data_IF_524698044906
#
_entry.id   IF_524698044906
#
_cell.length_a   1.000
_cell.length_b   1.000
_cell.length_c   1.000
_cell.angle_alpha   90.00
_cell.angle_beta   90.00
_cell.angle_gamma   90.00
#
_symmetry.space_group_name_H-M   'P 1'
#
loop_
_entity.id
_entity.type
_entity.pdbx_description
1 polymer ?
#
# COMPACT_ATOMS: atom_id res chain seq x y z
N UNK A 1 17.25 -9.64 -28.04
CA UNK A 1 17.46 -9.14 -26.15
C UNK A 1 17.03 -7.85 -25.73
N UNK A 2 17.14 -6.80 -26.28
CA UNK A 2 16.78 -5.10 -25.68
C UNK A 2 15.25 -5.11 -25.54
N UNK A 3 14.46 -5.48 -25.62
CA UNK A 3 12.93 -5.22 -25.18
C UNK A 3 12.89 -5.50 -24.04
N UNK A 4 13.40 -7.38 -23.98
CA UNK A 4 13.60 -7.95 -22.54
C UNK A 4 14.10 -6.78 -21.39
N UNK A 5 15.25 -6.32 -21.82
CA UNK A 5 15.90 -5.50 -20.66
C UNK A 5 14.74 -4.56 -20.42
N UNK A 6 14.59 -3.54 -21.22
CA UNK A 6 13.90 -2.63 -21.13
C UNK A 6 12.15 -2.80 -20.14
N UNK A 7 11.75 -4.23 -21.10
CA UNK A 7 10.62 -4.51 -20.04
C UNK A 7 10.90 -4.76 -18.55
N UNK A 8 12.10 -5.28 -18.17
CA UNK A 8 12.27 -5.65 -16.97
C UNK A 8 12.61 -4.47 -16.39
N UNK A 9 13.50 -3.34 -16.89
CA UNK A 9 13.31 -2.17 -15.91
C UNK A 9 12.49 -1.17 -15.82
N UNK A 10 11.12 -1.38 -16.77
CA UNK A 10 10.10 -1.05 -16.50
C UNK A 10 9.61 -1.65 -15.22
N UNK A 11 9.18 -3.21 -15.07
CA UNK A 11 8.72 -3.87 -14.32
C UNK A 11 9.23 -3.84 -12.67
N UNK A 12 10.41 -3.01 -12.56
CA UNK A 12 11.45 -3.07 -11.78
C UNK A 12 10.82 -1.32 -11.21
N UNK A 13 10.93 -0.67 -12.00
CA UNK A 13 10.39 0.65 -11.62
C UNK A 13 8.95 0.66 -10.84
N UNK A 14 8.01 0.38 -11.65
CA UNK A 14 6.88 -0.03 -11.01
C UNK A 14 6.31 -0.66 -10.00
N UNK A 15 7.80 -2.03 -9.78
CA UNK A 15 7.91 -2.46 -7.94
C UNK A 15 7.79 -1.27 -7.38
N UNK A 16 9.03 -0.54 -7.71
CA UNK A 16 9.79 0.40 -6.47
C UNK A 16 8.48 1.26 -6.29
N UNK A 17 8.07 2.24 -7.46
CA UNK A 17 6.93 3.38 -7.22
C UNK A 17 5.61 2.36 -6.46
N UNK A 18 5.16 1.19 -6.53
CA UNK A 18 4.50 0.35 -5.83
C UNK A 18 4.43 0.46 -3.95
N UNK A 19 5.97 -0.36 -4.05
CA UNK A 19 6.27 0.16 -2.68
C UNK A 19 6.51 1.47 -1.90
N UNK A 20 6.89 2.39 -2.37
CA UNK A 20 6.90 3.36 -2.26
C UNK A 20 5.18 4.25 -1.88
N UNK A 21 4.13 4.01 -2.83
CA UNK A 21 2.89 4.18 -2.32
C UNK A 21 2.31 3.15 -1.24
N UNK A 22 2.92 2.11 -1.09
CA UNK A 22 1.73 1.47 -0.63
C UNK A 22 2.52 1.67 1.14
N UNK A 23 4.01 2.12 0.89
CA UNK A 23 4.29 3.22 2.52
C UNK A 23 3.86 4.47 2.51
N UNK A 24 3.26 5.13 1.90
CA UNK A 24 2.66 6.39 2.21
C UNK A 24 1.33 6.17 2.55
N UNK A 25 0.71 5.11 2.10
CA UNK A 25 -0.81 4.67 2.64
C UNK A 25 -0.51 4.20 3.89
N UNK A 26 -0.03 3.51 4.23
CA UNK A 26 0.33 2.61 5.45
C UNK A 26 0.63 3.89 6.44
N UNK A 27 1.07 4.67 6.28
CA UNK A 27 1.68 6.07 7.09
C UNK A 27 0.04 6.21 7.34
N UNK A 28 -0.19 6.72 5.89
CA UNK A 28 -2.16 7.27 6.20
C UNK A 28 -2.96 6.77 6.87
N UNK A 29 -2.54 5.35 7.03
CA UNK A 29 -3.72 4.25 7.50
C UNK A 29 -3.53 4.81 9.03
N UNK A 30 -2.35 4.52 9.64
CA UNK A 30 -2.13 4.46 10.86
C UNK A 30 -2.74 5.99 11.69
N UNK A 31 -2.35 7.28 11.02
CA UNK A 31 -2.51 8.32 11.05
C UNK A 31 -4.24 8.59 11.10
N UNK A 32 -4.80 8.10 9.97
CA UNK A 32 -6.33 7.61 10.37
C UNK A 32 -6.87 7.12 11.44
N UNK A 33 -6.53 5.67 11.60
CA UNK A 33 -7.08 5.00 12.91
C UNK A 33 -6.81 5.35 14.18
N UNK A 34 -5.61 6.52 14.51
CA UNK A 34 -5.09 7.29 15.39
C UNK A 34 -6.02 8.45 15.64
N UNK A 35 -6.69 9.29 14.60
CA UNK A 35 -7.71 10.12 14.32
C UNK A 35 -9.18 9.47 14.63
N UNK A 36 -9.15 8.01 14.95
CA UNK A 36 -10.67 7.43 15.20
C UNK A 36 -11.63 7.16 14.01
N UNK A 37 -10.98 7.32 12.41
CA UNK A 37 -11.29 6.70 11.05
C UNK A 37 -11.79 5.50 11.36
N UNK A 38 -12.94 4.41 10.71
CA UNK A 38 -13.09 3.19 10.83
C UNK A 38 -11.87 2.37 9.77
N UNK A 39 -11.61 1.36 10.12
CA UNK A 39 -10.92 0.24 8.85
C UNK A 39 -11.23 0.25 7.50
N UNK A 40 -12.98 0.15 7.61
CA UNK A 40 -14.13 0.11 6.07
C UNK A 40 -13.69 1.24 5.85
N UNK A 41 -13.37 2.88 6.50
CA UNK A 41 -13.49 3.99 5.41
C UNK A 41 -11.99 3.69 5.10
N UNK A 42 -11.17 3.43 5.91
CA UNK A 42 -9.37 3.57 5.45
C UNK A 42 -9.37 2.26 4.00
N UNK A 43 -9.63 1.68 4.32
CA UNK A 43 -9.96 0.82 2.93
C UNK A 43 -10.71 1.01 1.96
N UNK A 44 -11.85 1.40 2.23
CA UNK A 44 -12.47 2.13 0.92
C UNK A 44 -11.72 3.40 0.17
N UNK A 45 -11.50 4.28 0.95
CA UNK A 45 -10.38 5.33 0.19
C UNK A 45 -9.09 4.88 -0.23
N UNK A 46 -8.33 4.39 0.73
CA UNK A 46 -7.38 3.64 0.28
C UNK A 46 -7.10 2.42 -0.81
N UNK A 47 -8.36 1.92 -1.33
CA UNK A 47 -8.40 1.00 -2.29
C UNK A 47 -7.43 -0.30 -1.80
N UNK A 48 -7.16 -0.51 -1.08
CA UNK A 48 -6.61 -1.62 0.17
C UNK A 48 -7.68 -2.63 0.53
N UNK A 49 -7.37 -4.58 -0.01
CA UNK A 49 -7.55 -5.23 1.61
C UNK A 49 -7.81 -4.81 2.88
N UNK A 50 -8.81 -5.00 3.58
CA UNK A 50 -9.04 -4.92 4.79
C UNK A 50 -7.70 -5.62 5.70
N UNK A 51 -7.21 -6.89 5.17
CA UNK A 51 -6.39 -7.98 5.96
C UNK A 51 -5.13 -6.82 6.03
N UNK A 52 -5.15 -5.77 4.68
CA UNK A 52 -3.58 -5.21 4.56
C UNK A 52 -3.60 -4.22 5.65
N UNK A 53 -4.89 -3.25 5.36
CA UNK A 53 -5.25 -2.52 6.44
C UNK A 53 -4.56 -2.68 8.06
N UNK A 54 -5.91 -4.26 8.41
CA UNK A 54 -4.88 -4.63 9.66
C UNK A 54 -3.74 -4.95 10.03
N UNK A 55 -2.83 -5.22 9.13
CA UNK A 55 -1.69 -5.56 9.40
C UNK A 55 -0.58 -4.48 9.76
N UNK A 56 -1.06 -3.19 8.99
CA UNK A 56 -0.45 -2.06 9.05
C UNK A 56 -0.69 -1.45 10.40
N UNK A 57 -1.81 -1.50 10.93
CA UNK A 57 -1.99 -1.25 12.28
C UNK A 57 -1.73 -2.54 13.24
N UNK A 58 -1.36 -3.23 13.10
CA UNK A 58 -1.17 -3.90 13.95
C UNK A 58 -2.13 -5.45 14.73
N UNK A 59 -3.26 -5.37 13.79
CA UNK A 59 -4.04 -5.90 14.55
C UNK A 59 -4.82 -7.12 14.01
N UNK A 60 -3.38 -7.69 13.68
CA UNK A 60 -3.49 -9.13 12.35
C UNK A 60 -3.32 -10.39 13.38
N UNK A 61 -3.59 -10.33 15.04
CA UNK A 61 -3.99 -11.47 15.77
C UNK A 61 -4.79 -11.72 16.49
#
# INVERSE_FOLDING_TARGET
MDKLKQANAAITTARQNLAAAMKAAEAAAIEADANGVSEVNITTHLGVNRMTVRKWLGKDK
#
